data_IF_420502665705
#
_entry.id   IF_420502665705
#
_cell.length_a   1.000
_cell.length_b   1.000
_cell.length_c   1.000
_cell.angle_alpha   90.00
_cell.angle_beta   90.00
_cell.angle_gamma   90.00
#
_symmetry.space_group_name_H-M   'P 1'
#
loop_
_entity.id
_entity.type
_entity.pdbx_description
1 polymer ?
#
# COMPACT_ATOMS: atom_id res chain seq x y z
N UNK A 1 -2.17 31.19 24.40
CA UNK A 1 -0.87 31.05 23.41
C UNK A 1 -0.44 30.19 23.42
N UNK A 2 -1.27 28.59 21.98
CA UNK A 2 -0.60 27.21 21.98
C UNK A 2 1.20 27.19 21.94
N UNK A 3 1.76 26.67 23.13
CA UNK A 3 3.38 26.63 23.00
C UNK A 3 3.69 25.77 21.68
N UNK A 4 4.68 26.39 21.11
CA UNK A 4 5.06 25.80 19.67
C UNK A 4 5.69 24.22 20.51
N UNK A 5 5.53 23.13 19.80
CA UNK A 5 6.10 21.68 19.75
C UNK A 5 6.96 21.71 19.47
N UNK A 6 8.36 21.69 19.87
CA UNK A 6 9.50 22.35 19.17
C UNK A 6 9.80 20.60 18.54
N UNK A 7 10.48 20.62 17.04
CA UNK A 7 11.22 19.35 16.50
C UNK A 7 11.92 18.54 17.14
N UNK A 8 12.64 18.86 18.74
CA UNK A 8 12.93 17.47 19.32
C UNK A 8 11.24 16.78 20.02
N UNK A 9 10.53 17.21 20.00
CA UNK A 9 9.31 16.25 20.23
C UNK A 9 9.24 15.08 19.79
N UNK A 10 9.28 15.00 18.38
CA UNK A 10 8.99 13.35 17.50
C UNK A 10 10.03 13.17 17.96
N UNK A 11 11.30 13.04 17.76
CA UNK A 11 12.85 12.63 18.22
C UNK A 11 12.33 11.74 19.60
N UNK A 12 12.13 12.73 20.67
CA UNK A 12 12.16 12.30 22.09
C UNK A 12 10.84 11.30 22.12
N UNK A 13 9.84 11.64 21.66
CA UNK A 13 8.73 10.82 21.74
C UNK A 13 9.18 8.97 20.64
N UNK A 14 9.39 9.11 19.96
CA UNK A 14 10.55 8.15 18.77
C UNK A 14 11.25 6.76 20.13
N UNK A 15 12.17 8.10 20.43
CA UNK A 15 13.47 7.39 21.52
C UNK A 15 12.19 7.09 23.05
N UNK A 16 10.85 7.79 23.04
CA UNK A 16 10.54 6.81 24.71
C UNK A 16 9.17 6.03 23.98
N UNK A 17 9.11 5.59 22.94
CA UNK A 17 7.94 4.64 22.19
C UNK A 17 9.01 3.56 22.16
N UNK A 18 10.18 3.57 21.98
CA UNK A 18 11.20 2.97 21.70
C UNK A 18 11.49 2.53 22.94
N UNK A 19 11.84 3.08 23.41
CA UNK A 19 11.75 2.55 25.71
C UNK A 19 10.87 1.78 26.16
N UNK A 20 9.61 2.10 25.78
CA UNK A 20 8.26 1.39 26.09
C UNK A 20 8.23 -0.31 25.45
N UNK A 21 8.33 -0.03 23.95
CA UNK A 21 9.25 -1.56 23.19
C UNK A 21 10.39 -1.11 22.76
N UNK A 22 11.33 -2.16 23.46
CA UNK A 22 12.48 -2.06 22.81
C UNK A 22 12.82 -2.58 21.94
N UNK A 23 11.98 -3.83 21.63
CA UNK A 23 11.95 -4.62 20.23
C UNK A 23 11.45 -3.55 18.66
N UNK A 24 10.64 -2.57 18.92
CA UNK A 24 10.66 -1.68 17.98
C UNK A 24 12.01 -1.21 17.23
N UNK A 25 13.13 -1.09 18.04
CA UNK A 25 14.42 -0.49 17.53
C UNK A 25 14.91 -2.16 16.61
N UNK A 26 14.97 -3.17 17.15
CA UNK A 26 15.43 -4.49 16.41
C UNK A 26 14.08 -4.57 15.19
N UNK A 27 13.15 -4.21 15.18
CA UNK A 27 12.13 -4.29 14.06
C UNK A 27 12.24 -3.23 13.07
N UNK A 28 12.73 -1.73 13.27
CA UNK A 28 13.34 -1.09 12.68
C UNK A 28 14.45 -0.91 11.95
N UNK A 29 15.37 -1.54 12.92
CA UNK A 29 16.85 -1.76 12.22
C UNK A 29 17.02 -2.51 11.05
N UNK A 30 15.89 -3.90 11.31
CA UNK A 30 15.57 -4.92 10.41
C UNK A 30 14.78 -5.16 9.31
N UNK A 31 14.19 -3.69 9.45
CA UNK A 31 13.46 -3.29 7.98
C UNK A 31 14.57 -1.91 7.46
N UNK A 32 15.40 -1.42 8.01
CA UNK A 32 16.32 -0.48 7.47
C UNK A 32 17.48 -1.50 6.80
N UNK A 33 17.99 -2.34 7.07
CA UNK A 33 19.02 -3.37 6.67
C UNK A 33 18.27 -4.40 5.31
N UNK A 34 17.15 -4.71 5.67
CA UNK A 34 16.56 -5.18 4.22
C UNK A 34 16.27 -4.61 3.00
N UNK A 35 15.70 -2.99 3.70
CA UNK A 35 15.59 -2.15 2.15
C UNK A 35 17.10 -2.02 1.54
N UNK A 36 18.14 -1.16 2.63
CA UNK A 36 19.01 -0.82 2.27
C UNK A 36 20.27 -2.22 1.57
N UNK A 37 20.40 -3.01 1.97
CA UNK A 37 21.18 -4.43 1.99
C UNK A 37 20.67 -5.62 1.63
N UNK A 38 19.70 -6.10 2.58
CA UNK A 38 19.17 -7.23 2.58
C UNK A 38 18.14 -8.16 1.15
N UNK A 39 17.40 -7.32 0.50
CA UNK A 39 16.68 -7.66 -1.07
C UNK A 39 18.03 -7.67 -1.93
N UNK A 40 19.06 -6.47 -1.64
CA UNK A 40 20.03 -6.91 -2.82
C UNK A 40 21.14 -7.75 -2.84
N UNK A 41 21.30 -8.31 -1.68
CA UNK A 41 21.76 -9.66 -1.31
C UNK A 41 20.76 -10.47 -1.94
N UNK A 42 20.03 -10.80 -1.29
CA UNK A 42 18.96 -11.83 -1.68
C UNK A 42 18.56 -11.97 -3.54
N UNK A 43 18.07 -11.20 -3.90
CA UNK A 43 18.67 -10.89 -5.64
C UNK A 43 19.80 -11.03 -6.01
N UNK A 44 20.91 -11.44 -5.43
CA UNK A 44 22.21 -11.11 -5.71
C UNK A 44 22.93 -12.93 -5.82
N UNK A 45 22.51 -13.53 -4.50
CA UNK A 45 22.69 -14.77 -3.52
C UNK A 45 21.60 -15.77 -3.48
N UNK A 46 20.28 -15.48 -4.16
CA UNK A 46 19.72 -17.04 -3.71
C UNK A 46 18.37 -16.82 -5.21
N UNK A 47 18.37 -18.05 -5.22
CA UNK A 47 17.35 -18.72 -6.46
C UNK A 47 16.10 -18.25 -6.51
N UNK A 48 15.99 -17.07 -6.01
CA UNK A 48 14.42 -16.41 -6.23
C UNK A 48 13.77 -16.36 -4.72
N UNK A 49 14.46 -16.86 -3.50
CA UNK A 49 14.04 -17.19 -2.01
C UNK A 49 14.18 -15.85 -1.72
N UNK A 50 13.37 -14.84 -1.12
CA UNK A 50 13.50 -14.07 -0.08
C UNK A 50 13.51 -14.13 1.24
N UNK A 51 14.68 -13.37 2.64
CA UNK A 51 14.12 -13.29 3.70
C UNK A 51 12.95 -12.82 4.48
N UNK A 52 12.82 -13.67 5.77
CA UNK A 52 11.29 -13.09 6.25
C UNK A 52 10.82 -11.63 5.76
N UNK A 53 9.71 -11.75 5.93
CA UNK A 53 9.20 -10.03 5.87
C UNK A 53 9.67 -9.11 6.74
N UNK A 54 10.14 -7.84 6.60
CA UNK A 54 10.18 -6.82 7.75
C UNK A 54 8.25 -6.15 7.75
N UNK A 55 7.91 -6.11 6.93
CA UNK A 55 6.61 -5.69 7.16
C UNK A 55 5.44 -6.72 6.83
N UNK A 56 4.17 -6.64 7.11
CA UNK A 56 3.02 -7.22 6.98
C UNK A 56 1.99 -6.47 6.63
N UNK A 57 1.41 -6.03 5.77
CA UNK A 57 -0.41 -5.42 5.27
C UNK A 57 -1.43 -6.65 5.78
N UNK A 58 -1.65 -6.25 6.47
CA UNK A 58 -3.10 -7.12 7.42
C UNK A 58 -4.76 -6.40 6.58
N UNK A 59 -5.04 -6.93 5.92
CA UNK A 59 -6.60 -6.37 5.12
C UNK A 59 -7.66 -7.20 6.36
N UNK A 60 -7.79 -6.21 7.30
CA UNK A 60 -8.46 -7.02 7.99
C UNK A 60 -10.26 -6.84 7.61
N UNK A 61 -10.77 -5.99 6.64
CA UNK A 61 -11.88 -5.96 6.13
C UNK A 61 -12.09 -5.20 4.87
N UNK A 62 -12.58 -5.90 3.89
CA UNK A 62 -12.84 -4.52 2.69
C UNK A 62 -14.44 -3.41 2.91
N UNK A 63 -15.07 -4.20 4.11
CA UNK A 63 -16.09 -3.17 4.11
C UNK A 63 -15.04 -1.59 4.87
N UNK A 64 -15.99 -0.93 4.18
CA UNK A 64 -15.19 0.43 4.68
C UNK A 64 -16.90 1.15 4.53
N UNK A 65 -16.39 2.71 5.50
CA UNK A 65 -17.67 3.31 5.63
C UNK A 65 -17.50 5.01 5.34
N UNK A 66 -16.56 4.96 4.17
CA UNK A 66 -16.29 6.00 2.55
C UNK A 66 -16.64 5.40 1.10
N UNK A 67 -16.95 5.82 0.57
CA UNK A 67 -16.91 5.62 -1.10
C UNK A 67 -15.81 6.49 -1.81
N UNK A 68 -14.44 6.58 -1.90
CA UNK A 68 -13.57 7.41 -1.87
C UNK A 68 -13.25 7.25 -3.70
N UNK A 69 -13.20 8.56 -4.52
CA UNK A 69 -13.24 8.53 -5.84
C UNK A 69 -12.27 8.01 -6.35
N UNK A 70 -10.98 7.97 -5.73
CA UNK A 70 -9.60 7.28 -6.31
C UNK A 70 -9.41 5.81 -5.29
N UNK A 71 -10.08 4.88 -4.83
CA UNK A 71 -9.76 4.11 -3.72
C UNK A 71 -10.36 2.68 -5.26
N UNK A 72 -9.21 2.23 -5.28
CA UNK A 72 -9.67 0.69 -5.88
C UNK A 72 -10.76 -0.28 -5.76
N UNK A 73 -10.70 0.05 -4.03
CA UNK A 73 -12.13 -0.85 -3.79
C UNK A 73 -13.76 -0.08 -4.21
N UNK A 74 -13.66 0.50 -4.34
CA UNK A 74 -15.05 1.09 -4.81
C UNK A 74 -15.00 1.89 -5.77
N UNK A 75 -13.95 1.87 -6.88
CA UNK A 75 -13.75 2.36 -8.17
C UNK A 75 -14.81 2.13 -9.19
N UNK A 76 -14.49 0.08 -9.15
CA UNK A 76 -14.86 -0.96 -9.90
C UNK A 76 -16.39 -1.63 -9.84
N UNK A 77 -16.50 -1.79 -8.53
CA UNK A 77 -18.20 -1.76 -8.41
C UNK A 77 -18.95 -0.84 -7.28
N UNK A 78 -20.07 -0.82 -8.01
CA UNK A 78 -21.40 -0.52 -7.27
C UNK A 78 -21.30 -0.93 -6.03
N UNK A 79 -21.37 -0.86 -4.12
CA UNK A 79 -21.34 -1.83 -3.29
C UNK A 79 -21.05 -0.97 -2.07
N UNK A 80 -21.87 -1.57 -1.00
CA UNK A 80 -21.09 -0.96 0.50
C UNK A 80 -19.33 -1.66 0.60
N UNK A 81 -19.18 -2.44 -0.34
CA UNK A 81 -17.72 -2.95 -0.12
C UNK A 81 -17.08 -2.88 -1.28
N UNK A 82 -17.69 -2.29 -2.21
CA UNK A 82 -17.42 -1.71 -3.39
C UNK A 82 -16.68 -2.67 -4.39
N UNK A 83 -16.65 -4.06 -3.93
CA UNK A 83 -16.14 -5.11 -4.62
C UNK A 83 -17.62 -6.05 -4.83
N UNK A 84 -17.67 -6.39 -5.93
CA UNK A 84 -19.01 -7.22 -6.40
C UNK A 84 -19.00 -8.93 -6.04
N UNK A 85 -17.46 -9.40 -5.89
CA UNK A 85 -17.45 -10.22 -5.20
C UNK A 85 -17.24 -10.68 -3.76
N UNK A 86 -17.17 -9.82 -3.10
CA UNK A 86 -16.49 -9.48 -1.67
C UNK A 86 -18.11 -10.27 -1.17
N UNK A 87 -17.57 -10.90 -0.35
CA UNK A 87 -18.64 -11.65 0.66
C UNK A 87 -18.22 -11.66 2.25
N UNK A 88 -18.85 -10.76 3.09
CA UNK A 88 -18.08 -10.29 4.48
C UNK A 88 -17.83 -11.87 5.23
N UNK A 89 -18.62 -12.55 4.71
CA UNK A 89 -18.53 -13.99 5.42
C UNK A 89 -17.17 -14.56 5.32
N UNK A 90 -16.40 -14.11 3.98
CA UNK A 90 -15.11 -14.43 4.36
C UNK A 90 -13.88 -13.51 4.37
N UNK A 91 -14.29 -12.51 5.50
CA UNK A 91 -13.21 -12.07 6.21
C UNK A 91 -12.57 -13.23 7.13
N UNK A 92 -11.40 -13.08 7.54
CA UNK A 92 -10.75 -14.01 8.35
C UNK A 92 -10.57 -14.20 9.78
N UNK A 93 -11.54 -14.88 10.04
CA UNK A 93 -11.50 -15.21 11.54
C UNK A 93 -10.83 -14.42 12.55
N UNK A 94 -10.78 -13.98 13.78
CA UNK A 94 -9.97 -13.79 14.38
C UNK A 94 -8.76 -15.11 15.02
N UNK A 95 -9.17 -16.21 15.19
CA UNK A 95 -8.43 -17.41 15.29
C UNK A 95 -7.27 -17.27 13.88
N UNK A 96 -8.23 -17.37 12.74
CA UNK A 96 -7.07 -17.38 11.76
C UNK A 96 -6.15 -16.33 11.83
N UNK A 97 -6.38 -15.01 12.11
CA UNK A 97 -5.50 -13.64 11.96
C UNK A 97 -4.63 -14.54 13.46
N UNK A 98 -5.04 -14.70 14.83
CA UNK A 98 -4.09 -15.35 15.47
C UNK A 98 -2.78 -16.16 15.16
N UNK A 99 -3.33 -17.20 14.39
CA UNK A 99 -2.68 -18.36 14.23
C UNK A 99 -1.51 -17.64 13.20
N UNK A 100 -1.67 -16.66 12.25
CA UNK A 100 -0.59 -15.70 11.49
C UNK A 100 -0.19 -15.03 12.55
N UNK A 101 0.00 -14.45 13.10
CA UNK A 101 0.34 -14.24 14.53
C UNK A 101 1.54 -15.21 15.05
N UNK A 102 0.97 -16.23 15.33
CA UNK A 102 2.08 -17.04 16.21
C UNK A 102 2.96 -17.63 14.99
N UNK A 103 2.99 -17.70 13.92
CA UNK A 103 3.24 -18.27 12.75
C UNK A 103 4.50 -17.42 12.75
N UNK A 104 4.30 -15.85 12.46
CA UNK A 104 5.69 -14.84 12.20
C UNK A 104 6.00 -14.18 13.51
N UNK A 105 5.63 -15.15 14.56
CA UNK A 105 6.31 -14.23 15.98
C UNK A 105 7.77 -14.69 16.17
N UNK A 106 8.26 -15.68 15.14
CA UNK A 106 9.79 -16.12 15.09
C UNK A 106 10.76 -14.76 14.78
N UNK A 107 10.14 -14.04 13.58
CA UNK A 107 10.69 -13.19 12.86
C UNK A 107 10.33 -11.47 13.44
N UNK A 108 9.53 -11.47 14.10
CA UNK A 108 8.25 -10.36 14.24
C UNK A 108 8.25 -8.87 13.02
N UNK A 109 7.98 -9.06 12.13
CA UNK A 109 7.27 -7.68 11.12
C UNK A 109 6.32 -6.80 11.92
N UNK A 110 6.51 -5.61 11.47
CA UNK A 110 5.68 -4.63 11.81
C UNK A 110 4.66 -5.10 11.09
N UNK A 111 3.62 -5.05 11.74
CA UNK A 111 1.71 -5.02 11.12
C UNK A 111 1.43 -3.96 11.07
N UNK A 112 0.75 -3.59 9.52
CA UNK A 112 -0.39 -2.49 8.97
C UNK A 112 -1.44 -3.21 9.24
N UNK A 113 -2.44 -2.66 9.80
CA UNK A 113 -3.77 -2.90 10.40
C UNK A 113 -4.44 -2.10 9.35
N UNK A 114 -4.77 -2.51 8.06
CA UNK A 114 -5.60 -1.96 7.35
C UNK A 114 -6.91 -2.94 6.59
N UNK A 115 -7.19 -1.89 5.19
CA UNK A 115 -8.21 -2.82 4.29
C UNK A 115 -9.52 -1.62 3.85
N UNK A 116 -10.45 -2.06 4.33
CA UNK A 116 -11.70 -0.43 3.91
C UNK A 116 -11.43 0.25 5.20
N UNK A 117 -11.89 -0.22 6.01
CA UNK A 117 -11.52 0.91 7.14
C UNK A 117 -11.27 -0.22 8.23
N UNK A 118 -10.01 -0.63 9.05
CA UNK A 118 -10.06 -1.46 9.84
C UNK A 118 -10.64 -1.57 11.13
N UNK A 119 -11.11 0.02 11.64
CA UNK A 119 -11.90 -0.44 12.67
C UNK A 119 -13.35 -1.00 12.57
N UNK A 120 -14.01 -1.46 11.94
CA UNK A 120 -15.02 -1.74 11.23
C UNK A 120 -15.11 -3.50 11.45
N UNK A 121 -13.59 -3.98 11.31
CA UNK A 121 -13.71 -5.78 11.57
C UNK A 121 -14.45 -6.09 12.88
N UNK A 122 -14.70 -7.13 13.16
CA UNK A 122 -15.47 -6.94 14.39
C UNK A 122 -15.01 -7.19 15.62
N UNK A 123 -13.43 -8.19 15.27
CA UNK A 123 -12.38 -8.36 16.50
C UNK A 123 -11.65 -7.22 16.17
N UNK A 124 -11.49 -6.33 15.91
CA UNK A 124 -10.37 -5.44 15.45
C UNK A 124 -9.58 -5.11 17.21
N UNK A 125 -10.15 -5.00 18.27
CA UNK A 125 -9.85 -4.56 19.21
C UNK A 125 -9.40 -6.17 20.07
N UNK A 126 -9.81 -6.93 19.39
CA UNK A 126 -8.99 -8.22 20.04
C UNK A 126 -8.09 -8.75 19.52
N UNK A 127 -7.93 -8.68 18.38
CA UNK A 127 -6.41 -8.91 17.27
C UNK A 127 -5.44 -8.08 17.81
N UNK A 128 -5.84 -6.91 17.67
CA UNK A 128 -4.67 -5.39 18.16
C UNK A 128 -4.43 -6.00 19.76
N UNK A 129 -5.05 -6.58 20.57
CA UNK A 129 -4.41 -7.10 21.82
C UNK A 129 -3.24 -8.43 21.47
N UNK A 130 -3.87 -9.37 21.01
CA UNK A 130 -3.29 -10.79 20.75
C UNK A 130 -1.68 -10.02 19.78
N UNK A 131 -2.05 -8.96 18.85
CA UNK A 131 -0.99 -8.30 18.53
C UNK A 131 0.39 -7.96 19.20
N UNK A 132 -0.70 -7.06 20.29
CA UNK A 132 0.84 -6.40 20.88
C UNK A 132 1.12 -7.21 22.15
N UNK A 133 0.42 -7.96 22.58
CA UNK A 133 0.81 -9.14 23.60
C UNK A 133 1.81 -9.83 23.30
N UNK A 134 2.11 -10.06 21.78
CA UNK A 134 3.44 -10.77 21.43
C UNK A 134 4.85 -9.85 21.30
N UNK A 135 4.34 -8.56 21.09
CA UNK A 135 5.18 -7.61 21.12
C UNK A 135 5.39 -6.81 19.90
N UNK A 136 4.63 -6.95 18.66
CA UNK A 136 4.74 -6.39 17.80
C UNK A 136 4.12 -4.55 17.47
N UNK A 137 5.42 -4.51 16.37
CA UNK A 137 5.45 -3.58 16.00
C UNK A 137 3.81 -3.17 15.48
N UNK A 138 2.79 -1.91 15.48
CA UNK A 138 1.48 -1.96 14.78
C UNK A 138 1.74 -0.67 14.99
N UNK A 139 1.00 -0.61 12.93
CA UNK A 139 0.71 0.60 12.72
C UNK A 139 -0.83 0.92 11.97
N UNK A 140 -1.54 1.40 12.68
CA UNK A 140 -3.04 1.35 12.38
C UNK A 140 -3.13 2.30 10.77
N UNK A 141 -3.87 2.28 9.69
CA UNK A 141 -4.10 3.19 8.76
C UNK A 141 -5.79 2.96 8.84
N UNK A 142 -6.21 4.25 8.47
CA UNK A 142 -7.42 4.44 8.92
C UNK A 142 -7.99 6.12 8.22
N UNK A 143 -9.52 6.12 7.86
CA UNK A 143 -9.86 7.08 7.07
C UNK A 143 -10.27 7.75 8.15
N UNK A 144 -10.14 7.67 9.76
CA UNK A 144 -10.22 8.69 10.77
C UNK A 144 -11.43 8.85 11.75
N UNK A 145 -12.51 8.36 10.89
CA UNK A 145 -13.85 9.22 11.06
C UNK A 145 -14.43 8.38 12.25
N UNK A 146 -13.81 7.07 13.05
CA UNK A 146 -14.38 6.55 13.74
C UNK A 146 -13.57 6.37 14.71
N UNK A 147 -11.77 6.75 14.80
CA UNK A 147 -11.09 6.91 15.59
C UNK A 147 -11.06 7.59 17.07
N UNK A 148 -12.03 8.08 16.83
CA UNK A 148 -12.45 8.67 18.80
C UNK A 148 -13.01 7.92 19.50
N UNK A 149 -13.43 6.69 19.04
CA UNK A 149 -14.15 5.51 19.69
C UNK A 149 -13.37 4.63 20.25
N UNK A 150 -12.05 4.07 19.25
CA UNK A 150 -11.07 3.43 19.56
C UNK A 150 -9.49 4.53 20.14
N UNK A 151 -9.56 5.76 20.20
CA UNK A 151 -8.37 6.44 20.64
C UNK A 151 -8.20 6.31 21.98
N UNK A 152 -8.69 6.24 22.83
CA UNK A 152 -7.90 5.72 23.95
C UNK A 152 -7.29 3.79 24.13
N UNK A 153 -7.90 3.19 23.60
CA UNK A 153 -7.25 1.85 23.26
C UNK A 153 -6.33 1.99 22.51
N UNK A 154 -6.25 2.88 21.51
CA UNK A 154 -5.02 2.65 20.53
C UNK A 154 -3.51 3.64 21.65
N UNK A 155 -4.06 4.29 22.71
CA UNK A 155 -3.17 4.94 23.31
C UNK A 155 -2.51 3.69 24.62
N UNK A 156 -3.63 2.93 24.89
CA UNK A 156 -3.35 2.57 26.50
C UNK A 156 -2.66 1.09 25.87
N UNK A 157 -2.81 0.71 24.55
CA UNK A 157 -1.91 -0.88 23.94
C UNK A 157 -0.94 -0.32 23.74
N UNK A 158 0.02 0.88 23.68
CA UNK A 158 0.76 1.20 23.39
C UNK A 158 0.78 1.06 21.52
N UNK A 159 0.04 1.59 20.42
CA UNK A 159 0.07 1.68 19.17
C UNK A 159 1.18 2.46 18.54
N UNK A 160 2.16 2.18 18.05
CA UNK A 160 3.44 3.50 17.78
C UNK A 160 2.70 4.12 17.07
N UNK A 161 2.01 3.95 15.64
CA UNK A 161 1.83 4.85 14.47
C UNK A 161 0.50 4.63 14.56
N UNK A 162 -0.16 5.51 13.91
CA UNK A 162 -1.47 6.24 13.02
C UNK A 162 -1.48 6.62 12.08
N UNK A 163 -1.63 5.91 10.68
CA UNK A 163 -1.80 7.11 9.49
C UNK A 163 -3.49 7.15 9.23
N UNK A 164 -3.80 8.63 9.02
CA UNK A 164 -4.92 9.12 9.18
C UNK A 164 -5.29 9.85 7.98
N UNK A 165 -5.79 9.09 7.08
CA UNK A 165 -5.94 9.67 5.60
C UNK A 165 -6.98 10.75 5.63
N UNK A 166 -5.86 11.68 4.67
CA UNK A 166 -6.85 13.07 4.91
C UNK A 166 -6.71 13.88 3.81
N UNK A 167 -7.01 14.09 2.73
CA UNK A 167 -6.87 14.77 1.35
C UNK A 167 -6.74 16.12 0.74
N UNK A 168 -7.57 17.13 2.09
CA UNK A 168 -7.40 18.38 1.89
C UNK A 168 -8.67 18.96 3.34
N UNK A 169 -8.94 20.49 3.13
CA UNK A 169 -9.96 20.84 3.86
C UNK A 169 -11.22 20.86 3.15
N UNK A 170 -12.05 20.82 4.04
CA UNK A 170 -13.52 20.49 4.23
C UNK A 170 -14.13 19.76 2.78
N UNK A 171 -14.54 20.98 2.00
CA UNK A 171 -14.89 20.52 0.79
C UNK A 171 -14.01 19.47 -0.11
N UNK A 172 -12.81 19.96 -0.40
CA UNK A 172 -11.80 19.09 -1.05
C UNK A 172 -11.70 17.29 -0.82
N UNK A 173 -11.84 17.99 1.22
CA UNK A 173 -11.41 16.05 1.45
C UNK A 173 -13.11 15.30 1.27
N UNK A 174 -14.42 16.26 1.57
CA UNK A 174 -15.62 15.40 1.45
C UNK A 174 -15.79 14.92 0.00
N UNK A 175 -15.28 15.72 -0.52
CA UNK A 175 -15.52 15.30 -2.35
C UNK A 175 -14.58 13.81 -2.61
N UNK A 176 -13.11 14.15 -2.16
CA UNK A 176 -12.82 13.06 -2.75
C UNK A 176 -13.05 11.57 -1.39
N UNK A 177 -13.25 11.67 -0.23
CA UNK A 177 -14.26 10.95 0.17
C UNK A 177 -15.10 9.74 -0.09
N UNK A 178 -16.35 10.87 -0.86
CA UNK A 178 -17.38 10.34 -1.42
C UNK A 178 -18.65 10.20 0.18
N UNK A 179 -18.32 11.18 0.72
CA UNK A 179 -19.41 11.64 1.95
C UNK A 179 -19.21 12.82 2.26
N UNK A 180 -20.48 13.65 3.13
CA UNK A 180 -20.10 14.34 2.95
C UNK A 180 -20.06 14.25 5.08
N UNK A 181 -19.50 15.32 5.75
CA UNK A 181 -19.21 15.55 7.20
C UNK A 181 -18.00 14.61 7.29
N UNK A 182 -17.56 13.93 5.99
CA UNK A 182 -15.91 13.21 6.58
C UNK A 182 -14.95 13.86 7.12
N UNK A 183 -14.70 14.67 6.78
CA UNK A 183 -13.48 15.72 7.25
C UNK A 183 -13.87 16.16 8.55
N UNK A 184 -15.08 16.72 8.91
CA UNK A 184 -15.44 16.92 10.59
C UNK A 184 -14.93 15.58 11.28
N UNK A 185 -16.00 14.53 11.03
CA UNK A 185 -15.35 13.42 11.88
C UNK A 185 -13.74 12.80 12.00
N UNK A 186 -13.12 12.64 10.89
CA UNK A 186 -11.66 12.64 10.80
C UNK A 186 -10.81 13.59 11.85
N UNK A 187 -11.82 15.11 11.41
CA UNK A 187 -10.75 15.68 12.23
C UNK A 187 -11.33 15.82 13.72
N UNK A 188 -12.38 15.12 14.39
CA UNK A 188 -12.82 14.99 15.79
C UNK A 188 -12.25 13.43 15.94
N UNK A 189 -11.80 12.83 15.37
CA UNK A 189 -11.13 11.55 15.69
C UNK A 189 -9.41 11.44 15.95
N UNK A 190 -8.87 12.52 15.07
CA UNK A 190 -6.94 12.79 15.05
C UNK A 190 -7.38 13.57 16.51
N UNK A 191 -8.10 14.80 17.00
CA UNK A 191 -8.55 15.68 18.05
C UNK A 191 -8.74 14.60 19.13
N UNK A 192 -9.26 13.46 19.13
CA UNK A 192 -9.97 12.48 20.26
C UNK A 192 -8.47 11.44 20.48
N UNK A 193 -7.65 11.46 19.49
CA UNK A 193 -6.36 10.60 19.78
C UNK A 193 -5.18 11.32 20.41
N UNK A 194 -5.18 12.47 20.15
CA UNK A 194 -4.23 13.48 20.51
C UNK A 194 -4.82 13.90 22.21
N UNK A 195 -5.58 14.25 22.84
CA UNK A 195 -6.41 14.06 23.92
C UNK A 195 -6.52 12.78 24.88
N UNK A 196 -6.49 11.49 24.42
CA UNK A 196 -6.31 10.25 24.88
C UNK A 196 -4.46 10.45 25.17
N UNK A 197 -3.87 10.83 24.11
CA UNK A 197 -2.47 10.58 24.42
C UNK A 197 -1.73 11.46 25.21
N UNK A 198 -2.40 12.94 25.49
CA UNK A 198 -1.89 13.97 27.13
C UNK A 198 -2.52 13.05 28.14
N UNK A 199 -3.82 13.20 28.10
CA UNK A 199 -4.58 12.46 29.38
C UNK A 199 -3.52 11.29 29.89
N UNK A 200 -3.57 10.25 29.09
CA UNK A 200 -2.77 9.38 29.78
C UNK A 200 -1.25 9.20 29.57
N UNK A 201 -0.94 10.99 29.41
CA UNK A 201 0.57 11.04 29.20
C UNK A 201 1.56 10.30 28.61
N UNK A 202 1.15 9.56 27.61
CA UNK A 202 1.98 8.70 26.72
C UNK A 202 2.65 9.33 25.64
N UNK A 203 3.82 8.85 25.05
CA UNK A 203 4.60 9.39 23.88
C UNK A 203 4.00 9.50 22.62
N UNK A 204 3.05 8.23 22.11
CA UNK A 204 2.34 7.56 20.64
C UNK A 204 0.89 7.34 21.10
N UNK A 205 0.18 7.21 20.13
CA UNK A 205 0.80 6.88 19.32
C UNK A 205 1.37 8.07 18.50
N UNK A 206 2.43 7.94 17.41
CA UNK A 206 2.72 9.20 16.35
C UNK A 206 1.76 9.38 15.29
N UNK A 207 1.18 10.28 15.25
CA UNK A 207 -0.06 10.68 14.41
C UNK A 207 0.17 11.14 13.11
N UNK A 208 0.30 10.37 12.22
CA UNK A 208 0.66 10.60 10.39
C UNK A 208 -0.63 10.93 9.90
N UNK A 209 -0.58 12.44 9.38
CA UNK A 209 -1.90 12.47 8.25
C UNK A 209 -0.99 12.52 6.87
N UNK A 210 -2.00 11.30 6.26
CA UNK A 210 -1.31 11.47 4.70
C UNK A 210 -2.47 11.69 3.80
N UNK A 211 -2.15 12.80 2.92
CA UNK A 211 -2.42 13.29 2.16
C UNK A 211 -2.19 12.64 0.39
N UNK A 212 -3.42 12.24 -0.41
CA UNK A 212 -2.85 11.77 -1.68
C UNK A 212 -3.07 13.19 -2.96
N UNK A 213 -2.28 13.13 -3.64
CA UNK A 213 -1.80 14.03 -4.51
C UNK A 213 -3.03 13.26 -6.10
N UNK A 214 -4.17 13.97 -6.02
CA UNK A 214 -4.92 13.97 -7.28
C UNK A 214 -5.07 15.44 -7.42
N UNK A 215 -5.49 15.45 -8.63
CA UNK A 215 -6.32 16.99 -9.99
C UNK A 215 -7.31 17.85 -8.53
N UNK A 216 -7.95 16.85 -7.68
CA UNK A 216 -9.14 17.73 -6.57
C UNK A 216 -7.98 18.35 -5.64
N UNK A 217 -7.09 17.74 -4.70
CA UNK A 217 -6.39 18.05 -3.73
C UNK A 217 -5.33 18.57 -4.22
N UNK A 218 -4.51 18.74 -5.12
CA UNK A 218 -3.69 20.01 -5.49
C UNK A 218 -3.61 21.09 -5.36
N UNK A 219 -4.71 21.83 -5.31
CA UNK A 219 -5.07 23.38 -4.57
C UNK A 219 -4.86 23.79 -3.74
N UNK A 220 -4.31 22.43 -2.40
CA UNK A 220 -5.03 22.80 -1.28
C UNK A 220 -3.21 21.74 -0.29
N UNK A 221 -2.80 21.33 -1.10
CA UNK A 221 -1.10 20.33 -0.88
C UNK A 221 -0.79 21.40 0.09
N UNK A 222 -0.18 22.76 0.45
CA UNK A 222 0.05 23.51 1.53
C UNK A 222 -0.81 23.91 2.20
N UNK A 223 -2.13 24.41 2.23
CA UNK A 223 -3.13 24.32 3.15
C UNK A 223 -3.00 22.73 4.16
N UNK A 224 -2.84 21.78 3.84
CA UNK A 224 -2.73 20.89 4.41
C UNK A 224 -1.27 20.89 5.44
N UNK A 225 -0.48 21.06 5.62
CA UNK A 225 0.17 21.60 6.54
C UNK A 225 0.05 22.53 8.03
N UNK A 226 -0.73 23.47 7.34
CA UNK A 226 -1.48 24.61 8.44
C UNK A 226 -2.42 23.36 9.36
N UNK A 227 -3.13 22.66 8.75
CA UNK A 227 -4.38 21.64 9.05
C UNK A 227 -3.76 20.40 9.91
N UNK A 228 -2.87 19.83 9.46
CA UNK A 228 -2.21 19.32 10.20
C UNK A 228 -1.47 19.12 11.65
N UNK A 229 -0.74 20.61 11.46
CA UNK A 229 -0.44 21.28 12.40
C UNK A 229 -1.42 21.50 13.64
N UNK A 230 -2.35 22.54 13.12
CA UNK A 230 -3.55 22.45 14.21
C UNK A 230 -4.53 21.57 14.43
N UNK A 231 -4.66 20.20 14.06
CA UNK A 231 -4.88 18.94 14.78
C UNK A 231 -4.02 18.12 15.29
N UNK A 232 -2.45 19.05 15.50
CA UNK A 232 -1.62 17.81 16.43
C UNK A 232 -1.44 17.29 15.70
N UNK A 233 -0.95 16.72 14.71
CA UNK A 233 -0.53 15.92 14.28
C UNK A 233 1.04 15.74 14.34
N UNK A 234 1.91 14.33 14.17
CA UNK A 234 3.18 14.47 14.13
C UNK A 234 4.20 14.83 13.09
N UNK A 235 3.33 14.35 12.08
CA UNK A 235 3.74 13.94 11.00
C UNK A 235 2.68 14.36 9.66
N UNK A 236 3.15 15.37 8.49
CA UNK A 236 2.05 14.80 7.46
C UNK A 236 3.25 13.96 5.93
N UNK A 237 2.57 13.34 5.72
CA UNK A 237 3.24 12.75 4.76
C UNK A 237 1.97 13.57 3.07
N UNK A 238 2.48 13.94 2.23
CA UNK A 238 2.09 13.99 0.62
C UNK A 238 2.78 13.09 -0.05
N UNK A 239 1.83 12.20 -0.16
CA UNK A 239 1.73 11.11 -1.35
C UNK A 239 1.82 11.50 -2.47
N UNK A 240 2.62 10.87 -3.86
CA UNK A 240 1.96 10.93 -5.50
C UNK A 240 1.58 9.62 -5.20
N UNK A 241 0.35 9.50 -6.05
CA UNK A 241 -0.23 8.15 -6.42
C UNK A 241 0.90 7.65 -7.60
N UNK A 242 0.87 6.28 -7.04
CA UNK A 242 1.38 5.10 -8.15
C UNK A 242 0.62 4.80 -9.57
N UNK A 243 1.32 5.48 -10.42
CA UNK A 243 0.43 5.45 -11.67
C UNK A 243 1.52 3.73 -12.34
N UNK A 244 0.17 3.42 -13.51
CA UNK A 244 0.84 2.48 -14.20
C UNK A 244 0.38 2.47 -15.94
N UNK A 245 0.61 1.79 -16.94
CA UNK A 245 -0.05 2.07 -18.16
C UNK A 245 -0.67 0.71 -18.72
N UNK A 246 -1.98 0.54 -19.92
CA UNK A 246 -2.16 -0.40 -20.03
C UNK A 246 -0.78 -1.38 -21.07
N UNK A 247 -0.38 -0.99 -20.78
CA UNK A 247 1.07 -1.59 -22.02
C UNK A 247 1.98 -2.04 -20.73
N UNK A 248 2.35 -1.62 -19.61
CA UNK A 248 3.31 -1.90 -18.50
C UNK A 248 2.49 -2.91 -18.05
N UNK A 249 1.06 -2.80 -17.63
CA UNK A 249 0.01 -4.17 -16.90
C UNK A 249 0.71 -5.17 -17.95
N UNK A 250 0.01 -5.10 -18.93
CA UNK A 250 0.07 -6.00 -19.77
C UNK A 250 1.60 -6.48 -20.42
N UNK A 251 2.41 -6.03 -20.23
CA UNK A 251 3.65 -6.53 -19.99
C UNK A 251 3.94 -7.56 -18.49
N UNK A 252 3.41 -6.66 -17.43
CA UNK A 252 3.26 -7.57 -16.21
C UNK A 252 2.72 -8.95 -16.22
N UNK A 253 1.26 -8.83 -16.57
CA UNK A 253 0.53 -10.13 -16.50
C UNK A 253 1.25 -11.03 -17.61
N UNK A 254 2.05 -11.12 -18.88
CA UNK A 254 2.52 -11.40 -19.34
C UNK A 254 3.73 -12.31 -18.92
N UNK A 255 4.31 -11.61 -18.23
CA UNK A 255 5.89 -12.08 -17.42
C UNK A 255 5.40 -12.82 -15.96
N UNK A 256 4.64 -12.79 -15.58
CA UNK A 256 3.63 -13.29 -14.62
C UNK A 256 2.41 -13.97 -14.67
N UNK A 257 2.31 -14.67 -15.77
CA UNK A 257 0.85 -15.08 -17.02
C UNK A 257 0.70 -16.86 -15.77
N UNK A 258 -0.33 -17.22 -15.69
CA UNK A 258 -0.32 -18.71 -15.27
C UNK A 258 0.35 -19.74 -15.29
N UNK A 259 0.81 -19.42 -17.18
CA UNK A 259 1.83 -20.63 -17.54
C UNK A 259 3.55 -20.33 -17.46
N UNK A 260 3.81 -19.20 -17.10
CA UNK A 260 5.19 -18.76 -16.57
C UNK A 260 5.15 -19.09 -14.88
N UNK A 261 3.97 -19.08 -13.97
CA UNK A 261 4.11 -19.45 -12.58
C UNK A 261 3.99 -21.40 -12.70
N UNK A 262 3.26 -22.01 -13.81
CA UNK A 262 3.31 -23.25 -13.61
C UNK A 262 4.84 -23.72 -13.86
N UNK A 263 5.07 -23.51 -15.18
CA UNK A 263 6.46 -23.35 -15.40
C UNK A 263 7.82 -23.56 -14.24
N UNK A 264 7.35 -22.05 -13.21
CA UNK A 264 8.54 -21.80 -12.25
C UNK A 264 7.74 -22.60 -10.62
N UNK A 265 6.93 -23.62 -11.09
CA UNK A 265 6.66 -24.59 -9.56
C UNK A 265 6.16 -23.52 -8.71
N UNK A 266 5.42 -22.70 -9.28
CA UNK A 266 4.85 -21.55 -8.38
C UNK A 266 2.98 -21.53 -7.97
N UNK A 267 2.68 -21.73 -7.37
CA UNK A 267 1.25 -21.47 -6.97
C UNK A 267 0.82 -20.18 -7.43
N UNK A 268 0.20 -19.78 -8.83
CA UNK A 268 -0.50 -18.20 -8.92
C UNK A 268 -1.92 -18.17 -8.02
N UNK A 269 -2.02 -17.79 -6.97
CA UNK A 269 -3.49 -17.16 -6.61
C UNK A 269 -4.40 -16.68 -6.66
N UNK A 270 -3.85 -15.54 -7.61
CA UNK A 270 -4.65 -14.46 -8.28
C UNK A 270 -3.86 -13.65 -9.82
N UNK A 271 -4.40 -13.24 -10.55
CA UNK A 271 -3.73 -12.25 -11.37
C UNK A 271 -3.30 -11.18 -10.52
N UNK A 272 -1.90 -10.91 -11.19
CA UNK A 272 -0.88 -9.94 -10.46
C UNK A 272 -1.55 -8.40 -10.50
N UNK A 273 -2.53 -8.11 -11.52
CA UNK A 273 -2.96 -6.72 -11.45
C UNK A 273 -4.49 -7.37 -12.59
N UNK A 274 -5.52 -6.94 -12.05
CA UNK A 274 -6.60 -7.58 -13.08
C UNK A 274 -6.73 -6.64 -14.44
N UNK A 275 -7.38 -6.30 -15.06
CA UNK A 275 -7.78 -5.88 -16.68
C UNK A 275 -8.28 -4.74 -16.05
N UNK A 276 -7.47 -3.11 -16.42
CA UNK A 276 -8.40 -1.85 -16.42
C UNK A 276 -8.19 -1.56 -15.18
N UNK A 277 -7.54 -2.50 -13.93
CA UNK A 277 -7.55 -1.66 -12.78
C UNK A 277 -5.88 -1.40 -12.64
N UNK A 278 -5.59 -0.12 -13.38
CA UNK A 278 -4.79 0.92 -13.17
C UNK A 278 -5.10 1.89 -12.57
N UNK A 279 -3.86 2.80 -12.52
CA UNK A 279 -4.23 4.68 -12.61
C UNK A 279 -3.22 5.16 -13.57
N UNK A 280 -3.73 6.07 -14.47
CA UNK A 280 -2.95 6.88 -15.49
C UNK A 280 -3.19 8.05 -14.72
N UNK A 281 -2.19 9.30 -14.87
CA UNK A 281 -1.93 10.15 -14.53
C UNK A 281 -2.77 11.66 -14.76
N UNK A 282 -3.69 12.20 -13.86
CA UNK A 282 -4.99 13.00 -13.79
C UNK A 282 -3.64 14.42 -14.33
N UNK A 283 -2.44 14.75 -13.74
CA UNK A 283 -2.12 15.66 -13.08
C UNK A 283 -1.36 15.98 -15.13
N UNK A 284 -1.55 17.02 -16.12
CA UNK A 284 -0.94 17.19 -17.04
C UNK A 284 0.17 18.32 -16.92
N UNK A 285 0.50 18.18 -18.03
CA UNK A 285 1.99 18.96 -18.20
C UNK A 285 1.54 20.70 -17.84
N UNK A 286 0.46 21.04 -17.88
CA UNK A 286 -0.14 22.27 -17.59
C UNK A 286 -0.22 22.50 -16.04
N UNK A 287 -0.41 21.49 -15.17
CA UNK A 287 -0.76 21.58 -13.85
C UNK A 287 0.81 21.30 -13.23
N UNK A 288 1.53 21.07 -13.77
CA UNK A 288 3.12 20.76 -13.49
C UNK A 288 3.71 21.71 -12.67
N UNK A 289 3.77 23.10 -13.18
CA UNK A 289 4.32 24.17 -12.47
C UNK A 289 3.32 24.79 -11.11
N UNK A 290 2.49 24.50 -11.72
CA UNK A 290 1.69 24.67 -9.74
C UNK A 290 1.94 23.71 -9.20
N UNK A 291 1.68 22.43 -9.47
CA UNK A 291 2.28 21.74 -8.44
C UNK A 291 3.69 21.94 -7.86
N UNK A 292 4.58 21.89 -8.24
CA UNK A 292 5.93 21.96 -8.24
C UNK A 292 5.81 23.23 -7.55
N UNK A 293 5.04 24.79 -7.42
CA UNK A 293 4.92 25.42 -6.47
C UNK A 293 4.40 25.22 -5.03
N UNK A 294 3.32 24.43 -5.21
CA UNK A 294 2.34 23.78 -4.61
C UNK A 294 3.40 23.15 -3.32
N UNK A 295 3.98 21.85 -3.97
CA UNK A 295 5.52 21.80 -2.58
C UNK A 295 6.36 22.28 -2.55
N UNK A 296 6.61 23.52 -3.20
CA UNK A 296 8.04 24.27 -2.37
C UNK A 296 6.97 24.97 -1.47
N UNK A 297 5.81 25.16 -1.54
CA UNK A 297 5.32 25.99 -0.26
C UNK A 297 4.71 25.22 0.87
N UNK A 298 4.42 24.27 0.69
CA UNK A 298 4.63 22.60 2.08
C UNK A 298 5.42 22.76 2.31
N UNK A 299 6.84 22.74 1.95
CA UNK A 299 8.35 22.67 2.40
C UNK A 299 8.48 24.20 3.33
N UNK A 300 8.45 24.77 2.98
CA UNK A 300 8.38 26.37 3.04
C UNK A 300 7.78 26.27 4.71
N UNK A 301 5.86 26.04 4.75
CA UNK A 301 5.23 25.93 5.64
C UNK A 301 5.51 25.08 6.94
N UNK A 302 6.13 24.06 6.55
CA UNK A 302 6.20 22.46 6.99
C UNK A 302 7.63 23.51 7.63
N UNK A 303 8.55 24.08 7.50
CA UNK A 303 9.51 24.45 8.64
C UNK A 303 9.04 25.22 9.40
N UNK A 304 9.77 24.70 11.13
CA UNK A 304 9.40 24.54 12.52
C UNK A 304 7.84 24.28 12.78
N UNK A 305 7.34 23.75 12.07
CA UNK A 305 5.94 23.57 12.17
C UNK A 305 5.22 22.19 12.27
N UNK A 306 5.78 21.53 11.36
CA UNK A 306 5.79 20.38 11.53
C UNK A 306 6.55 19.15 10.56
N UNK A 307 6.75 18.02 10.66
CA UNK A 307 7.59 16.65 9.67
C UNK A 307 7.14 16.28 8.70
N UNK A 308 7.14 17.35 7.38
CA UNK A 308 6.95 16.96 6.13
C UNK A 308 7.62 15.54 5.43
N UNK A 309 6.98 14.81 5.10
CA UNK A 309 7.54 13.75 3.87
C UNK A 309 6.79 13.25 2.54
N UNK A 310 7.62 13.00 1.60
CA UNK A 310 7.26 12.83 0.27
C UNK A 310 7.23 10.99 0.24
N UNK A 311 6.16 10.40 -0.33
CA UNK A 311 6.43 9.10 -0.91
C UNK A 311 5.74 9.44 -2.39
N UNK A 312 6.69 8.97 -3.68
CA UNK A 312 7.91 8.48 -3.03
C UNK A 312 9.07 9.64 -2.71
N UNK A 313 10.00 9.90 -1.69
CA UNK A 313 10.46 10.72 -1.77
C UNK A 313 11.66 11.55 -3.20
N UNK A 314 10.99 12.04 -4.49
CA UNK A 314 11.69 12.67 -5.21
C UNK A 314 12.40 13.90 -5.05
N UNK A 315 13.73 14.25 -5.84
CA UNK A 315 14.08 15.62 -6.40
C UNK A 315 13.02 16.26 -6.87
N UNK A 316 12.93 17.82 -7.19
CA UNK A 316 12.17 18.34 -7.72
C UNK A 316 12.03 17.99 -9.63
N UNK A 317 12.99 17.56 -9.85
CA UNK A 317 13.64 17.13 -11.57
C UNK A 317 13.20 15.79 -11.72
N UNK A 318 12.91 15.10 -10.65
CA UNK A 318 12.08 14.07 -11.13
C UNK A 318 10.78 14.16 -11.01
N UNK A 319 9.83 15.28 -10.48
CA UNK A 319 8.67 14.94 -10.70
C UNK A 319 7.93 15.61 -12.02
N UNK A 320 8.48 16.07 -12.93
CA UNK A 320 7.61 16.06 -14.51
C UNK A 320 7.80 14.64 -14.91
N UNK A 321 9.12 13.73 -14.96
CA UNK A 321 8.85 12.47 -15.98
C UNK A 321 7.96 11.48 -14.78
N UNK A 322 7.91 11.91 -13.52
CA UNK A 322 6.70 10.34 -12.60
C UNK A 322 5.59 10.70 -13.10
N UNK A 323 4.66 12.60 -13.29
CA UNK A 323 3.72 12.07 -14.09
C UNK A 323 3.79 12.37 -15.29
N UNK A 324 4.09 12.86 -16.09
CA UNK A 324 4.38 12.83 -17.51
C UNK A 324 5.21 11.44 -18.45
N UNK A 325 6.10 10.91 -18.16
CA UNK A 325 7.01 9.34 -18.36
C UNK A 325 6.98 8.18 -18.05
N UNK A 326 6.08 7.29 -18.26
CA UNK A 326 6.12 5.99 -16.99
C UNK A 326 7.20 5.53 -17.91
N UNK A 327 7.45 5.40 -18.92
CA UNK A 327 8.95 4.71 -19.34
C UNK A 327 10.02 5.56 -18.88
N UNK A 328 10.17 6.48 -17.93
CA UNK A 328 11.29 7.14 -17.91
C UNK A 328 12.10 5.88 -16.75
N UNK A 329 13.46 5.95 -16.96
CA UNK A 329 14.15 4.88 -16.14
C UNK A 329 14.31 5.31 -15.02
N UNK A 330 13.51 5.39 -13.52
CA UNK A 330 13.82 6.22 -12.38
C UNK A 330 14.79 5.15 -11.90
N UNK A 331 15.75 5.65 -11.07
CA UNK A 331 16.81 5.34 -10.47
C UNK A 331 16.23 4.54 -9.67
N UNK A 332 16.25 2.84 -10.22
CA UNK A 332 16.48 1.80 -8.57
C UNK A 332 17.30 2.32 -8.05
N UNK A 333 17.14 2.65 -7.00
CA UNK A 333 18.40 2.37 -5.35
C UNK A 333 19.50 1.25 -5.72
N UNK A 334 20.00 1.02 -6.95
CA UNK A 334 21.44 0.50 -7.03
C UNK A 334 22.41 1.05 -6.44
N UNK A 335 22.73 -0.01 -5.18
CA UNK A 335 24.13 0.29 -4.49
C UNK A 335 24.84 1.87 -5.01
N UNK A 336 25.51 2.41 -3.52
CA UNK A 336 26.07 2.75 -3.19
C UNK A 336 26.98 4.01 -4.24
N UNK A 337 27.40 4.95 -3.31
CA UNK A 337 27.93 6.14 -4.03
C UNK A 337 29.79 5.73 -3.53
N UNK A 338 30.75 5.58 -4.90
CA UNK A 338 31.90 5.77 -5.03
C UNK A 338 32.09 4.20 -5.21
N UNK A 339 32.36 4.09 -6.08
CA UNK A 339 33.15 2.88 -6.49
C UNK A 339 33.35 2.73 -8.01
N UNK A 340 34.33 2.99 -8.67
CA UNK A 340 34.29 2.17 -10.23
C UNK A 340 34.93 1.09 -10.36
N UNK A 341 34.11 -0.15 -10.29
CA UNK A 341 33.69 -1.30 -10.52
C UNK A 341 34.18 -1.10 -11.91
N UNK A 342 35.40 -0.99 -12.20
CA UNK A 342 36.24 -1.69 -14.36
C UNK A 342 34.91 -2.93 -13.99
N UNK A 343 35.10 -2.81 -15.79
CA UNK A 343 34.55 -4.39 -16.30
C UNK A 343 34.97 -5.74 -15.85
N UNK A 344 34.36 -6.80 -16.03
CA UNK A 344 34.88 -8.14 -15.73
C UNK A 344 33.40 -8.66 -15.44
N UNK A 345 34.02 -9.70 -16.70
CA UNK A 345 32.76 -10.69 -16.93
C UNK A 345 33.30 -12.31 -17.09
N UNK A 346 33.14 -13.12 -16.10
CA UNK A 346 33.42 -14.41 -16.15
C UNK A 346 32.57 -15.23 -16.06
N UNK A 347 32.30 -15.64 -17.67
CA UNK A 347 32.07 -17.37 -18.05
C UNK A 347 30.68 -17.66 -17.48
N UNK A 348 29.51 -17.16 -17.73
CA UNK A 348 28.00 -18.24 -17.87
C UNK A 348 27.78 -19.09 -17.54
N UNK A 349 26.45 -19.53 -17.62
CA UNK A 349 25.71 -19.37 -18.53
C UNK A 349 24.31 -19.27 -18.81
N UNK A 350 24.02 -17.90 -18.71
CA UNK A 350 22.31 -17.48 -19.08
C UNK A 350 22.58 -16.68 -20.45
N UNK A 351 22.32 -17.94 -21.39
CA UNK A 351 22.48 -17.34 -23.30
C UNK A 351 21.35 -17.30 -23.60
N UNK A 352 20.05 -16.09 -23.71
CA UNK A 352 19.52 -15.86 -24.96
C UNK A 352 18.82 -15.24 -24.33
N UNK A 353 18.47 -13.85 -25.24
CA UNK A 353 17.42 -12.61 -25.59
C UNK A 353 17.07 -11.82 -24.49
N UNK A 354 18.23 -11.03 -24.76
CA UNK A 354 18.05 -9.56 -24.34
C UNK A 354 19.34 -8.36 -25.08
N UNK A 355 19.34 -8.42 -26.95
CA UNK A 355 19.72 -7.62 -27.11
C UNK A 355 18.90 -6.64 -27.89
N UNK A 356 19.33 -5.40 -27.75
CA UNK A 356 19.08 -3.99 -27.38
C UNK A 356 18.36 -3.89 -29.15
N UNK A 357 17.23 -2.68 -29.54
CA UNK A 357 17.16 -2.80 -30.96
C UNK A 357 16.27 -1.86 -30.24
N UNK A 358 16.46 -0.28 -31.53
CA UNK A 358 16.08 0.89 -31.15
C UNK A 358 14.48 1.12 -31.82
N UNK A 359 13.89 2.22 -31.76
CA UNK A 359 12.42 2.67 -31.93
C UNK A 359 12.55 3.15 -33.59
N UNK A 360 12.01 2.82 -34.45
CA UNK A 360 11.56 3.67 -35.54
C UNK A 360 10.53 2.54 -36.25
N UNK A 361 9.72 3.24 -36.55
CA UNK A 361 8.11 2.63 -37.37
C UNK A 361 8.38 1.75 -39.15
N UNK A 362 7.27 1.58 -39.27
CA UNK A 362 6.77 0.76 -40.57
C UNK A 362 6.63 0.95 -41.85
N UNK A 363 6.14 -0.17 -42.49
CA UNK A 363 5.45 -1.61 -42.91
C UNK A 363 6.06 -2.44 -44.28
N UNK A 364 5.99 -3.71 -44.46
CA UNK A 364 5.26 -4.24 -45.53
C UNK A 364 5.87 -5.99 -45.59
N UNK A 365 5.01 -6.56 -46.27
CA UNK A 365 4.75 -7.40 -47.03
C UNK A 365 5.70 -8.75 -46.48
N UNK A 366 4.50 -9.93 -45.96
CA UNK A 366 4.33 -11.52 -46.71
C UNK A 366 5.88 -12.05 -47.47
N UNK A 367 5.87 -13.23 -46.63
CA UNK A 367 6.85 -14.38 -47.84
C UNK A 367 6.75 -15.78 -46.51
N UNK A 368 5.88 -16.61 -48.07
CA UNK A 368 5.50 -17.94 -46.95
C UNK A 368 7.13 -18.90 -47.18
N UNK A 369 7.03 -19.95 -46.63
CA UNK A 369 7.82 -21.35 -46.91
C UNK A 369 7.44 -21.82 -45.63
N UNK A 370 7.22 -22.77 -45.29
CA UNK A 370 7.58 -24.22 -45.35
C UNK A 370 8.34 -25.03 -44.74
N UNK A 371 8.82 -25.93 -43.74
CA UNK A 371 7.74 -27.10 -43.83
C UNK A 371 7.68 -27.66 -42.66
N UNK A 372 6.87 -28.43 -42.42
CA UNK A 372 6.75 -29.55 -41.05
C UNK A 372 7.56 -30.53 -41.14
N UNK A 373 7.85 -31.36 -39.73
CA UNK A 373 7.37 -33.01 -39.45
C UNK A 373 6.49 -33.18 -38.95
N UNK A 374 5.44 -34.44 -39.56
CA UNK A 374 4.70 -35.02 -38.99
C UNK A 374 5.47 -36.05 -38.04
N UNK A 375 4.82 -36.55 -36.62
CA UNK A 375 4.86 -37.20 -35.78
C UNK A 375 3.32 -37.77 -35.55
N UNK A 376 2.72 -39.08 -35.96
CA UNK A 376 1.51 -39.35 -36.22
C UNK A 376 1.16 -40.71 -35.24
N UNK A 377 0.18 -40.90 -35.32
CA UNK A 377 -1.29 -42.55 -34.69
C UNK A 377 -0.25 -42.94 -33.47
N UNK A 378 -1.45 -43.37 -32.48
CA UNK A 378 -2.81 -44.03 -32.42
C UNK A 378 -3.05 -43.56 -30.83
N UNK A 379 -4.45 -43.76 -30.63
CA UNK A 379 -5.49 -43.93 -30.96
C UNK A 379 -6.52 -43.60 -30.34
N UNK A 380 -8.19 -43.68 -31.04
CA UNK A 380 -9.12 -43.53 -30.29
C UNK A 380 -9.46 -44.25 -29.31
N UNK A 381 -10.88 -43.84 -27.82
CA UNK A 381 -12.31 -43.35 -28.03
C UNK A 381 -12.91 -42.56 -27.13
N UNK A 382 -13.62 -42.30 -27.73
CA UNK A 382 -15.17 -42.21 -26.66
C UNK A 382 -16.03 -42.46 -27.06
N UNK A 383 -17.28 -42.30 -26.44
CA UNK A 383 -17.77 -41.81 -24.99
C UNK A 383 -18.85 -42.13 -24.35
N UNK A 384 -19.17 -41.91 -23.08
CA UNK A 384 -20.10 -42.50 -22.28
C UNK A 384 -20.77 -41.49 -21.76
N UNK A 385 -22.01 -41.08 -21.77
CA UNK A 385 -22.49 -40.14 -20.70
C UNK A 385 -23.93 -40.68 -19.86
N UNK A 386 -24.11 -40.32 -18.54
CA UNK A 386 -25.65 -40.46 -18.13
C UNK A 386 -25.65 -39.41 -17.01
N UNK A 387 -26.37 -38.86 -17.20
CA UNK A 387 -27.35 -37.52 -16.06
C UNK A 387 -28.53 -39.04 -15.73
N UNK A 388 -29.46 -39.09 -14.52
CA UNK A 388 -30.03 -37.95 -14.09
C UNK A 388 -30.31 -37.79 -12.77
N UNK A 389 -30.86 -36.34 -11.97
CA UNK A 389 -31.67 -35.67 -10.63
C UNK A 389 -31.85 -36.84 -9.76
N UNK A 390 -31.22 -35.69 -8.51
CA UNK A 390 -31.89 -35.61 -7.17
C UNK A 390 -32.57 -34.21 -7.13
N UNK A 391 -33.81 -33.97 -6.96
CA UNK A 391 -34.59 -32.76 -6.33
C UNK A 391 -35.98 -32.83 -5.56
N UNK A 392 -35.47 -32.16 -4.54
CA UNK A 392 -36.93 -32.35 -3.64
C UNK A 392 -35.93 -33.02 -2.02
N UNK A 393 -36.43 -32.04 -1.27
CA UNK A 393 -37.36 -31.24 -0.49
C UNK A 393 -36.90 -30.95 0.87
N UNK A 394 -37.33 -29.69 1.64
CA UNK A 394 -38.77 -28.60 1.80
C UNK A 394 -38.41 -27.53 2.33
N UNK A 395 -39.59 -26.78 2.08
CA UNK A 395 -39.50 -25.28 3.06
C UNK A 395 -39.56 -25.41 4.99
N UNK A 396 -38.79 -24.77 5.82
CA UNK A 396 -38.88 -24.15 7.01
C UNK A 396 -38.41 -23.18 7.47
N UNK A 397 -39.50 -22.31 8.21
CA UNK A 397 -39.76 -21.08 8.32
C UNK A 397 -39.62 -20.56 9.72
N UNK A 398 -39.59 -19.45 10.26
CA UNK A 398 -40.00 -18.66 11.23
C UNK A 398 -39.45 -19.07 12.91
N UNK A 399 -39.69 -18.16 13.79
CA UNK A 399 -39.29 -16.76 14.17
C UNK A 399 -38.42 -16.06 14.94
N UNK A 400 -38.04 -14.66 15.48
CA UNK A 400 -38.73 -13.63 15.72
C UNK A 400 -37.97 -12.57 15.58
#
# INVERSE_FOLDING_TARGET
MPTRPPKSSLSIRALKLMWRNPRMAHTLLREEYRKKFGIQLDRRFRDGRSGPPANLNLNLTRRCNLKCVMCEQHRHAPGPTGLPWYDPRRELSLSTWVGLLDQVAAFRPRLYFTGGEPTLYPHFAALLTEAKRRGFVVHLQTNGTLLDRVADSLVAQNVEMVTVSMDGPLEVHDAIRGQEGAFRKTCAGIKALVAARNRQRSPGPIILINCVISKASLPTLDQMVLLAHELGADILQIQHTIFNTAANVARHNRALSPEFAAQAGLELVSPSIPEGEYYESEITPADLPFLLNQLKQAQRLAKDRLKLLFLPNLPLDLIEPYYLDLTHPFPQRSATPRGRVAGFCPTGPCRRACTWWPATSPPNRWRRSGTAPRCAVSGRLSPAGSSPDASAAVAGAFPE
#
